data_IF_022497565791
#
_entry.id   IF_022497565791
#
_cell.length_a   1.000
_cell.length_b   1.000
_cell.length_c   1.000
_cell.angle_alpha   90.00
_cell.angle_beta   90.00
_cell.angle_gamma   90.00
#
_symmetry.space_group_name_H-M   'P 1'
#
loop_
_entity.id
_entity.type
_entity.pdbx_description
1 polymer ?
#
# COMPACT_ATOMS: atom_id res chain seq x y z
N UNK A 1 -14.68 5.34 -19.27
CA UNK A 1 -13.57 5.00 -19.77
C UNK A 1 -12.50 5.04 -18.83
N UNK A 2 -11.64 4.01 -18.39
CA UNK A 2 -10.33 4.47 -17.63
C UNK A 2 -9.55 3.60 -18.52
N UNK A 3 -8.08 3.99 -18.44
CA UNK A 3 -6.73 3.90 -18.89
C UNK A 3 -5.70 4.62 -17.96
N UNK A 4 -4.50 3.74 -17.65
CA UNK A 4 -3.39 3.71 -16.47
C UNK A 4 -2.33 2.77 -16.92
N UNK A 5 -0.89 2.60 -16.77
CA UNK A 5 -0.09 2.32 -16.95
C UNK A 5 0.82 2.61 -15.98
N UNK A 6 2.27 1.94 -16.11
CA UNK A 6 3.11 2.30 -15.55
C UNK A 6 4.59 1.42 -16.46
N UNK A 7 5.49 2.21 -16.68
CA UNK A 7 6.45 2.19 -17.70
C UNK A 7 8.28 2.50 -16.48
N UNK A 8 8.80 1.46 -16.71
CA UNK A 8 9.72 1.22 -15.24
C UNK A 8 11.19 0.78 -16.10
N UNK A 9 12.62 2.04 -16.25
CA UNK A 9 13.31 1.36 -16.64
C UNK A 9 14.26 1.38 -15.40
N UNK A 10 15.31 0.16 -15.77
CA UNK A 10 16.38 0.21 -14.31
C UNK A 10 17.61 0.03 -15.30
N UNK A 11 18.58 0.58 -15.13
CA UNK A 11 20.43 0.21 -14.96
C UNK A 11 20.99 -0.11 -13.43
N UNK A 12 21.53 -1.38 -13.51
CA UNK A 12 22.13 -1.47 -12.31
C UNK A 12 23.51 -2.24 -12.61
N UNK A 13 24.34 -1.74 -11.67
CA UNK A 13 25.55 -2.03 -11.54
C UNK A 13 25.72 -2.40 -10.39
N UNK A 14 26.41 -3.86 -10.47
CA UNK A 14 27.28 -4.59 -9.20
C UNK A 14 28.66 -4.91 -9.49
N UNK A 15 29.51 -4.00 -8.86
CA UNK A 15 30.40 -4.38 -8.52
C UNK A 15 31.11 -4.93 -7.06
N UNK A 16 32.24 -5.54 -7.17
CA UNK A 16 32.71 -6.19 -6.13
C UNK A 16 34.11 -5.78 -6.07
N UNK A 17 34.09 -4.92 -4.88
CA UNK A 17 35.41 -4.01 -4.86
C UNK A 17 36.66 -4.69 -4.22
N UNK A 18 36.51 -5.37 -3.00
CA UNK A 18 37.01 -6.53 -2.99
C UNK A 18 36.26 -8.07 -1.96
N UNK A 19 37.21 -8.72 -1.53
CA UNK A 19 36.67 -9.75 -0.80
C UNK A 19 35.58 -9.46 -0.27
N UNK A 20 35.37 -8.49 0.56
CA UNK A 20 34.68 -8.09 2.01
C UNK A 20 33.61 -6.50 1.47
N UNK A 21 33.85 -6.45 0.15
CA UNK A 21 32.88 -5.72 0.19
C UNK A 21 32.06 -5.38 -1.22
N UNK A 22 31.41 -4.82 -1.35
CA UNK A 22 29.94 -5.57 -2.26
C UNK A 22 29.37 -3.58 -2.94
N UNK A 23 29.39 -3.36 -3.76
CA UNK A 23 28.96 -2.22 -4.25
C UNK A 23 27.71 -2.63 -5.15
N UNK A 24 26.48 -1.49 -4.78
CA UNK A 24 25.58 -2.01 -5.98
C UNK A 24 24.48 -0.51 -6.45
N UNK A 25 24.49 -0.02 -7.69
CA UNK A 25 24.75 1.13 -8.08
C UNK A 25 23.58 1.29 -9.02
N UNK A 26 22.29 1.78 -8.72
CA UNK A 26 20.89 1.42 -9.75
C UNK A 26 20.72 3.06 -9.85
N UNK A 27 20.01 2.90 -11.28
CA UNK A 27 19.51 4.31 -11.71
C UNK A 27 18.01 3.44 -12.55
N UNK A 28 16.85 4.49 -12.04
CA UNK A 28 15.65 3.64 -11.94
C UNK A 28 15.14 4.98 -12.40
N UNK A 29 14.26 4.76 -13.90
CA UNK A 29 13.27 5.60 -14.27
C UNK A 29 11.82 5.08 -13.87
N UNK A 30 10.65 5.76 -13.29
CA UNK A 30 9.45 5.36 -13.55
C UNK A 30 8.54 6.32 -14.00
N UNK A 31 7.28 5.94 -15.07
CA UNK A 31 6.34 6.61 -15.37
C UNK A 31 5.06 6.21 -15.28
N UNK A 32 4.06 6.70 -14.16
CA UNK A 32 3.06 6.51 -13.77
C UNK A 32 1.99 7.40 -14.31
N UNK A 33 1.26 6.75 -15.08
CA UNK A 33 0.05 7.84 -15.60
C UNK A 33 -1.39 7.04 -16.04
N UNK A 34 -2.35 7.60 -15.59
CA UNK A 34 -3.85 7.54 -15.39
C UNK A 34 -4.66 8.50 -16.24
N UNK A 35 -5.81 7.81 -16.91
CA UNK A 35 -6.68 8.47 -17.96
C UNK A 35 -8.00 8.80 -17.56
N UNK A 36 -8.90 9.26 -17.28
CA UNK A 36 -10.36 8.82 -17.20
C UNK A 36 -10.81 9.58 -17.87
N UNK A 37 -12.10 9.23 -18.43
CA UNK A 37 -13.02 9.48 -19.27
C UNK A 37 -14.59 9.36 -19.04
N UNK A 38 -15.18 10.74 -19.01
CA UNK A 38 -16.66 10.74 -18.30
C UNK A 38 -17.31 10.80 -19.83
N UNK A 39 -18.21 10.06 -19.99
CA UNK A 39 -19.15 10.21 -20.93
C UNK A 39 -20.81 10.43 -20.64
N UNK A 40 -21.23 10.91 -19.33
CA UNK A 40 -22.40 11.18 -18.46
C UNK A 40 -23.06 12.80 -19.17
N UNK A 41 -24.14 12.23 -19.78
CA UNK A 41 -24.84 13.73 -20.28
C UNK A 41 -24.58 14.64 -19.52
N UNK A 42 -24.07 16.21 -20.31
CA UNK A 42 -23.80 17.30 -19.84
C UNK A 42 -22.54 17.69 -19.00
N UNK A 43 -21.75 16.34 -18.96
CA UNK A 43 -20.52 16.48 -18.17
C UNK A 43 -19.84 15.39 -18.57
N UNK A 44 -19.05 15.57 -20.56
CA UNK A 44 -17.85 14.95 -20.85
C UNK A 44 -16.72 15.43 -21.03
N UNK A 45 -16.07 15.09 -20.04
CA UNK A 45 -14.21 15.16 -19.73
C UNK A 45 -13.82 13.92 -19.86
N UNK A 46 -12.50 14.28 -20.25
CA UNK A 46 -10.84 13.66 -19.91
C UNK A 46 -10.43 13.71 -18.96
N UNK A 47 -10.14 13.19 -18.01
CA UNK A 47 -8.81 13.98 -16.59
C UNK A 47 -7.65 13.41 -16.95
N UNK A 48 -6.52 13.60 -17.02
CA UNK A 48 -5.24 12.64 -16.53
C UNK A 48 -4.55 13.57 -15.53
N UNK A 49 -3.89 12.50 -15.05
CA UNK A 49 -3.08 12.57 -14.21
C UNK A 49 -1.23 11.66 -14.30
N UNK A 50 -0.30 12.26 -14.02
CA UNK A 50 1.00 11.64 -14.64
C UNK A 50 1.49 12.09 -13.12
N UNK A 51 2.83 10.99 -12.68
CA UNK A 51 4.09 10.85 -11.89
C UNK A 51 4.93 10.60 -12.33
N UNK A 52 6.45 11.01 -12.33
CA UNK A 52 7.69 10.74 -12.98
C UNK A 52 8.33 10.36 -11.38
N UNK A 53 9.69 9.70 -11.53
CA UNK A 53 10.26 9.40 -10.70
C UNK A 53 11.74 8.77 -11.26
N UNK A 54 12.42 10.22 -10.81
CA UNK A 54 13.93 9.46 -11.18
C UNK A 54 14.71 9.10 -10.13
N UNK A 55 15.39 8.31 -9.88
CA UNK A 55 16.33 7.95 -8.74
C UNK A 55 17.91 7.32 -9.07
N UNK A 56 18.37 7.71 -8.74
CA UNK A 56 19.82 7.38 -8.37
C UNK A 56 20.30 6.47 -6.92
N UNK A 57 20.63 5.35 -7.18
CA UNK A 57 20.92 5.20 -5.45
C UNK A 57 22.28 4.14 -5.47
N UNK A 58 23.08 4.23 -4.66
CA UNK A 58 24.44 3.25 -4.54
C UNK A 58 24.22 3.19 -2.88
N UNK A 59 24.00 1.31 -2.82
CA UNK A 59 23.90 0.57 -1.65
C UNK A 59 25.77 0.45 -1.62
N UNK A 60 26.04 -0.15 -0.15
CA UNK A 60 27.23 -0.35 -0.06
C UNK A 60 27.21 -1.94 1.46
N UNK A 61 27.88 -2.98 0.80
CA UNK A 61 27.78 -3.72 2.07
C UNK A 61 29.02 -4.54 2.33
N UNK A 62 29.42 -4.39 3.16
CA UNK A 62 31.10 -4.53 4.10
C UNK A 62 31.01 -5.78 5.12
N UNK A 63 31.27 -6.60 4.66
CA UNK A 63 31.27 -8.01 5.69
C UNK A 63 33.08 -7.41 6.37
N UNK A 64 32.88 -7.09 7.70
CA UNK A 64 34.46 -6.54 8.49
C UNK A 64 34.87 -8.39 8.58
N UNK A 65 33.95 -9.01 9.59
CA UNK A 65 34.12 -10.19 9.93
C UNK A 65 32.70 -11.00 9.89
N UNK A 66 32.58 -12.37 10.95
CA UNK A 66 31.61 -12.73 11.25
C UNK A 66 30.62 -12.30 12.39
N UNK A 67 31.36 -11.21 13.35
CA UNK A 67 30.41 -10.30 13.96
C UNK A 67 30.07 -9.45 13.36
N UNK A 68 30.78 -8.55 12.53
CA UNK A 68 29.84 -7.51 11.84
C UNK A 68 30.14 -7.29 10.50
N UNK A 69 28.81 -6.99 9.89
CA UNK A 69 28.67 -6.48 8.87
C UNK A 69 28.10 -5.40 9.00
N UNK A 70 28.57 -4.42 8.40
CA UNK A 70 28.46 -2.80 8.02
C UNK A 70 27.47 -2.73 6.18
N UNK A 71 26.30 -1.75 6.46
CA UNK A 71 25.71 -1.44 5.09
C UNK A 71 25.54 0.43 5.49
N UNK A 72 25.64 0.93 4.00
CA UNK A 72 25.30 2.05 3.55
C UNK A 72 25.34 2.42 2.49
N UNK A 73 24.54 3.98 2.12
CA UNK A 73 24.82 4.44 0.70
C UNK A 73 24.37 6.00 1.10
N UNK A 74 23.92 5.84 -0.41
CA UNK A 74 23.24 7.04 -0.77
C UNK A 74 21.94 7.17 -1.80
N UNK A 75 21.46 8.07 -1.70
CA UNK A 75 19.68 8.00 -2.47
C UNK A 75 19.69 9.22 -2.83
N UNK A 76 19.48 9.63 -4.42
CA UNK A 76 19.14 11.19 -5.13
C UNK A 76 18.10 10.40 -5.89
N UNK A 77 17.09 11.26 -5.42
CA UNK A 77 15.44 10.58 -6.03
C UNK A 77 14.80 12.37 -6.22
N UNK A 78 14.45 12.06 -7.51
CA UNK A 78 13.58 13.46 -8.53
C UNK A 78 11.80 12.98 -8.53
N UNK A 79 11.26 13.40 -8.01
CA UNK A 79 9.87 13.34 -7.84
C UNK A 79 9.18 14.28 -8.81
N UNK A 80 8.18 14.34 -9.76
CA UNK A 80 7.28 15.39 -10.05
C UNK A 80 5.60 14.65 -10.37
N UNK A 81 4.71 15.24 -9.96
CA UNK A 81 3.54 15.12 -9.89
C UNK A 81 2.71 15.97 -11.47
N UNK A 82 2.00 15.64 -12.11
CA UNK A 82 1.07 16.88 -12.48
C UNK A 82 -0.46 15.92 -12.16
N UNK A 83 -0.90 16.89 -11.15
CA UNK A 83 -2.10 16.03 -10.27
C UNK A 83 -3.12 15.34 -10.93
N UNK A 84 -3.21 16.86 -11.69
CA UNK A 84 -4.52 16.67 -12.70
C UNK A 84 -4.66 17.49 -13.94
N UNK A 85 -5.21 17.06 -14.93
CA UNK A 85 -5.45 17.97 -16.51
C UNK A 85 -6.74 17.43 -16.72
N UNK A 86 -7.79 18.49 -16.82
CA UNK A 86 -8.87 18.38 -17.36
C UNK A 86 -9.14 18.82 -18.67
N UNK A 87 -9.30 18.31 -19.81
CA UNK A 87 -9.69 18.15 -20.94
C UNK A 87 -10.96 17.74 -22.08
N UNK A 88 -11.42 18.28 -22.69
CA UNK A 88 -13.00 18.02 -23.22
C UNK A 88 -13.17 16.55 -23.51
N UNK A 89 -14.21 16.18 -23.48
CA UNK A 89 -14.54 14.88 -24.19
C UNK A 89 -15.16 14.62 -25.49
N UNK A 90 -15.03 15.08 -26.48
CA UNK A 90 -15.56 15.73 -27.92
C UNK A 90 -16.53 17.02 -28.06
N UNK A 91 -17.33 17.14 -29.06
CA UNK A 91 -17.37 18.22 -29.61
C UNK A 91 -18.56 19.18 -28.88
N UNK A 92 -19.42 18.22 -27.58
CA UNK A 92 -20.22 18.95 -27.04
C UNK A 92 -19.76 18.79 -26.15
N UNK A 93 -18.36 18.98 -25.44
CA UNK A 93 -18.39 18.97 -23.90
C UNK A 93 -18.30 20.69 -23.56
N UNK A 94 -19.12 21.12 -22.23
CA UNK A 94 -19.13 22.15 -22.05
C UNK A 94 -17.84 22.23 -20.59
N UNK A 95 -16.74 21.69 -20.68
CA UNK A 95 -15.71 21.88 -19.61
C UNK A 95 -14.67 22.82 -20.62
N UNK A 96 -14.25 23.20 -19.44
CA UNK A 96 -13.47 24.55 -19.60
C UNK A 96 -11.96 23.80 -19.40
N UNK A 97 -11.11 23.53 -20.60
CA UNK A 97 -9.84 22.87 -20.12
C UNK A 97 -9.19 23.63 -19.19
N UNK A 98 -8.53 22.95 -18.38
CA UNK A 98 -7.20 23.01 -17.28
C UNK A 98 -6.77 22.43 -16.45
N UNK A 99 -5.54 22.59 -16.28
CA UNK A 99 -4.15 22.02 -15.94
C UNK A 99 -3.78 22.51 -14.41
N UNK A 100 -4.06 21.58 -13.45
CA UNK A 100 -3.88 21.92 -12.39
C UNK A 100 -2.15 21.89 -12.28
N UNK A 101 -1.06 22.96 -11.18
CA UNK A 101 -0.13 22.99 -11.59
C UNK A 101 1.14 21.48 -11.00
N UNK A 102 2.22 21.57 -11.95
CA UNK A 102 3.22 20.57 -11.67
C UNK A 102 3.35 20.65 -10.13
N UNK A 103 3.99 19.57 -9.59
CA UNK A 103 4.40 19.44 -8.23
C UNK A 103 5.84 18.66 -8.29
N UNK A 104 6.15 19.12 -7.81
CA UNK A 104 8.23 17.94 -7.43
C UNK A 104 8.53 18.14 -5.98
N UNK A 105 9.53 17.61 -5.90
CA UNK A 105 10.10 16.90 -4.43
C UNK A 105 11.49 16.34 -4.76
N UNK A 106 12.76 17.39 -4.73
CA UNK A 106 13.72 16.64 -4.36
C UNK A 106 14.22 15.63 -2.84
N UNK A 107 14.81 14.61 -2.70
CA UNK A 107 14.79 13.68 -2.16
C UNK A 107 16.32 13.25 -1.82
N UNK A 108 17.46 13.70 -0.91
CA UNK A 108 18.56 13.22 -0.96
C UNK A 108 19.01 12.23 0.04
N UNK A 109 19.06 11.45 0.49
CA UNK A 109 19.37 10.57 1.50
C UNK A 109 21.12 10.18 2.10
N UNK A 110 21.34 9.87 3.28
CA UNK A 110 22.41 8.93 3.71
C UNK A 110 22.40 7.94 4.59
N UNK A 111 22.81 7.27 4.13
CA UNK A 111 22.15 6.05 5.50
C UNK A 111 23.19 4.93 5.49
N UNK A 112 22.92 4.58 7.10
CA UNK A 112 24.13 3.69 7.51
C UNK A 112 23.60 2.57 8.09
N UNK A 113 23.85 1.00 8.56
CA UNK A 113 23.52 0.27 9.00
C UNK A 113 24.55 -0.49 9.58
N UNK A 114 24.62 -0.92 10.69
CA UNK A 114 25.35 -1.83 11.56
C UNK A 114 24.54 -3.24 11.76
N UNK A 115 24.90 -4.46 11.46
CA UNK A 115 24.46 -5.83 11.74
C UNK A 115 25.74 -6.67 12.84
N UNK A 116 25.40 -6.47 14.42
CA UNK A 116 26.79 -6.74 14.89
C UNK A 116 26.12 -7.99 15.66
N UNK A 117 26.71 -8.88 16.04
CA UNK A 117 26.75 -10.04 17.11
C UNK A 117 27.65 -9.50 18.15
N UNK A 118 27.11 -8.66 19.33
CA UNK A 118 28.11 -8.24 20.48
C UNK A 118 28.23 -9.58 21.56
N UNK A 119 27.37 -10.14 21.28
CA UNK A 119 27.51 -11.61 22.60
C UNK A 119 26.94 -12.86 21.59
N UNK A 120 27.23 -14.14 22.15
CA UNK A 120 26.90 -15.34 21.85
C UNK A 120 25.31 -15.57 21.37
N UNK A 121 24.34 -14.48 21.83
CA UNK A 121 23.07 -15.00 21.89
C UNK A 121 22.21 -13.65 21.53
N UNK A 122 23.18 -12.53 21.45
CA UNK A 122 22.70 -11.36 20.69
C UNK A 122 22.95 -10.43 19.73
N UNK A 123 22.52 -10.58 18.71
CA UNK A 123 22.51 -9.62 17.98
C UNK A 123 21.44 -8.21 18.02
N UNK A 124 22.45 -7.14 17.12
CA UNK A 124 22.08 -5.99 16.98
C UNK A 124 21.64 -5.26 15.88
N UNK A 125 20.91 -5.30 15.16
CA UNK A 125 20.67 -4.41 14.15
C UNK A 125 20.42 -2.90 14.49
N UNK A 126 21.36 -1.91 14.39
CA UNK A 126 20.79 -0.51 14.32
C UNK A 126 21.25 0.40 12.96
N UNK A 127 20.85 1.20 12.92
CA UNK A 127 21.17 2.55 11.75
C UNK A 127 20.40 3.01 11.45
N UNK A 128 20.34 3.88 10.79
CA UNK A 128 19.75 5.45 10.20
C UNK A 128 19.94 5.63 9.07
N UNK A 129 19.08 6.75 8.58
CA UNK A 129 18.87 7.42 7.54
C UNK A 129 18.65 9.28 7.59
N UNK A 130 19.21 9.53 6.95
CA UNK A 130 19.50 11.20 7.58
C UNK A 130 18.70 11.55 5.67
N UNK A 131 17.67 11.94 5.62
CA UNK A 131 16.75 12.22 3.91
C UNK A 131 16.67 13.94 4.20
N UNK A 132 17.37 14.49 3.40
CA UNK A 132 16.71 16.05 3.09
C UNK A 132 16.04 16.13 2.03
N UNK A 133 14.81 16.95 1.94
CA UNK A 133 13.71 16.75 0.97
C UNK A 133 13.76 18.47 1.13
N UNK A 134 14.07 18.70 -0.44
CA UNK A 134 13.15 20.13 -0.56
C UNK A 134 12.49 20.24 -2.20
N UNK A 135 11.14 21.00 -1.57
CA UNK A 135 10.37 21.09 -2.24
C UNK A 135 10.55 22.59 -2.84
N UNK A 136 10.31 22.61 -3.87
CA UNK A 136 10.38 24.32 -4.80
C UNK A 136 9.48 24.92 -4.45
N UNK A 137 9.50 26.28 -4.48
CA UNK A 137 8.58 27.22 -4.60
C UNK A 137 7.20 27.27 -5.78
N UNK A 138 6.60 27.29 -5.63
CA UNK A 138 5.42 27.33 -6.71
C UNK A 138 4.85 28.89 -6.76
N UNK A 139 3.58 29.07 -7.46
CA UNK A 139 2.86 30.48 -7.12
C UNK A 139 2.03 30.54 -6.38
N UNK A 140 1.70 29.64 -4.90
CA UNK A 140 1.01 29.36 -4.15
C UNK A 140 1.64 29.39 -2.68
N UNK A 141 2.97 28.91 -3.15
CA UNK A 141 4.00 28.91 -1.67
C UNK A 141 5.69 28.67 -1.62
N UNK A 142 6.27 28.81 -1.04
CA UNK A 142 7.40 28.99 -0.46
C UNK A 142 8.09 28.05 -0.99
N UNK A 143 9.31 27.77 -1.35
CA UNK A 143 10.44 27.17 -1.31
C UNK A 143 10.74 26.25 0.11
N UNK A 144 10.54 24.90 0.56
CA UNK A 144 10.54 24.49 1.79
C UNK A 144 11.45 22.97 1.57
N UNK A 145 12.56 23.27 2.81
CA UNK A 145 13.44 22.00 3.07
C UNK A 145 12.91 21.36 4.01
N UNK A 146 13.34 20.00 4.35
CA UNK A 146 13.08 19.26 5.43
C UNK A 146 14.07 18.73 5.62
N UNK A 147 14.64 18.47 6.55
CA UNK A 147 15.09 17.37 7.59
C UNK A 147 15.01 16.01 8.18
N UNK A 148 14.78 15.11 7.85
CA UNK A 148 14.19 14.61 8.13
C UNK A 148 15.57 12.84 8.82
N UNK A 149 15.55 12.72 10.42
CA UNK A 149 16.12 11.49 10.58
C UNK A 149 15.01 10.53 11.08
N UNK A 150 15.65 9.22 10.18
CA UNK A 150 15.27 7.62 10.46
C UNK A 150 15.80 6.80 11.24
N UNK A 151 15.81 6.82 12.44
CA UNK A 151 16.57 6.01 13.23
C UNK A 151 16.18 4.77 13.63
N UNK A 152 16.37 3.43 13.27
CA UNK A 152 16.11 2.10 13.57
C UNK A 152 17.12 1.31 14.10
N UNK A 153 16.39 0.45 14.94
CA UNK A 153 17.20 -0.46 15.61
C UNK A 153 16.20 -1.59 16.29
N UNK A 154 16.97 -2.94 16.26
CA UNK A 154 16.37 -4.39 16.52
C UNK A 154 17.36 -5.19 17.00
N UNK A 155 17.06 -4.95 18.07
CA UNK A 155 17.56 -6.07 19.33
C UNK A 155 17.16 -7.49 19.43
N UNK A 156 17.55 -8.21 19.26
CA UNK A 156 17.82 -10.11 19.19
C UNK A 156 17.93 -10.78 19.67
N UNK A 157 17.64 -11.67 21.10
CA UNK A 157 17.78 -12.44 21.84
C UNK A 157 17.75 -13.81 21.59
N UNK A 158 18.49 -14.52 21.11
CA UNK A 158 18.90 -16.24 20.25
C UNK A 158 19.11 -17.07 21.69
N UNK A 159 18.55 -17.78 22.15
CA UNK A 159 19.37 -18.51 23.24
C UNK A 159 19.67 -20.10 22.77
N UNK A 160 19.05 -19.86 21.96
CA UNK A 160 19.09 -21.86 21.06
C UNK A 160 18.97 -21.72 19.88
N UNK A 161 19.14 -22.22 18.73
CA UNK A 161 18.40 -22.30 17.56
C UNK A 161 17.13 -22.41 16.91
N UNK A 162 16.34 -22.82 18.61
CA UNK A 162 14.64 -22.76 18.65
C UNK A 162 14.04 -21.50 18.51
N UNK A 163 14.39 -20.65 19.71
CA UNK A 163 14.20 -19.48 20.00
C UNK A 163 14.79 -18.29 20.04
N UNK A 164 13.65 -17.37 19.10
CA UNK A 164 14.22 -15.92 19.09
C UNK A 164 13.40 -14.67 19.45
N UNK A 165 13.80 -13.90 20.48
CA UNK A 165 13.28 -12.62 20.72
C UNK A 165 13.66 -11.65 19.93
N UNK A 166 12.63 -10.59 19.63
CA UNK A 166 13.03 -9.51 19.35
C UNK A 166 12.40 -8.25 19.98
N UNK A 167 13.14 -6.82 20.00
CA UNK A 167 12.79 -6.03 20.12
C UNK A 167 13.27 -4.87 18.95
N UNK A 168 11.99 -4.31 18.59
CA UNK A 168 13.02 -2.99 17.34
C UNK A 168 11.85 -1.82 17.57
N UNK A 169 12.61 -0.83 17.66
CA UNK A 169 12.21 0.56 16.81
C UNK A 169 12.19 0.77 14.98
N UNK A 170 11.80 1.78 14.93
CA UNK A 170 11.88 2.38 13.62
C UNK A 170 11.21 3.51 13.90
N UNK A 171 11.89 4.84 13.29
CA UNK A 171 11.32 6.08 12.21
C UNK A 171 11.30 6.09 10.84
N UNK A 172 10.27 6.56 10.40
CA UNK A 172 10.05 6.28 8.86
C UNK A 172 9.46 7.73 8.74
N UNK A 173 9.94 8.43 7.52
CA UNK A 173 9.58 10.27 6.64
C UNK A 173 8.82 9.13 5.32
N UNK A 174 7.46 9.71 5.47
CA UNK A 174 7.03 9.45 3.91
C UNK A 174 7.09 10.94 3.39
N UNK A 175 7.35 11.46 2.34
CA UNK A 175 7.85 12.61 1.13
C UNK A 175 7.00 12.74 0.50
N UNK A 176 5.91 11.48 0.10
CA UNK A 176 4.33 11.41 -1.01
C UNK A 176 3.01 11.21 -0.30
N UNK A 177 2.67 11.89 -0.37
CA UNK A 177 1.03 11.71 0.51
C UNK A 177 0.29 11.23 -0.80
N UNK A 178 -0.64 10.46 -0.23
CA UNK A 178 -1.85 9.80 -1.57
C UNK A 178 -3.24 10.11 -0.95
N UNK A 179 -3.78 10.72 -1.83
CA UNK A 179 -5.22 11.24 -1.55
C UNK A 179 -6.20 10.63 -2.15
N UNK A 180 -6.61 9.55 -1.45
CA UNK A 180 -8.40 9.29 -1.65
C UNK A 180 -9.62 9.38 -1.84
N UNK A 181 -10.18 9.58 -2.98
CA UNK A 181 -11.83 10.21 -3.24
C UNK A 181 -12.38 9.14 -2.92
N UNK A 182 -12.11 7.87 -3.00
CA UNK A 182 -12.78 6.92 -3.38
C UNK A 182 -12.64 5.34 -1.99
N UNK A 183 -13.53 4.93 -1.37
CA UNK A 183 -13.40 4.06 -0.31
C UNK A 183 -12.34 2.64 -1.18
N UNK A 184 -12.60 2.32 -2.76
CA UNK A 184 -11.82 1.46 -3.01
C UNK A 184 -10.31 1.63 -3.63
N UNK A 185 -9.65 2.51 -3.71
CA UNK A 185 -7.99 2.82 -4.19
C UNK A 185 -8.58 2.47 -5.72
N UNK A 186 -8.71 3.43 -6.11
CA UNK A 186 -8.57 3.40 -7.31
C UNK A 186 -7.92 4.05 -8.15
N UNK A 187 -7.51 4.00 -9.73
CA UNK A 187 -5.88 4.36 -10.24
C UNK A 187 -5.99 6.17 -10.06
N UNK A 188 -7.00 7.05 -9.83
CA UNK A 188 -7.59 8.00 -9.92
C UNK A 188 -6.93 8.49 -8.68
N UNK A 189 -6.42 7.93 -7.56
CA UNK A 189 -6.22 8.91 -6.57
C UNK A 189 -4.63 9.79 -7.01
N UNK A 190 -5.25 10.77 -6.22
CA UNK A 190 -3.97 11.69 -6.28
C UNK A 190 -2.65 11.83 -5.29
N UNK A 191 -1.48 11.93 -6.21
CA UNK A 191 -0.21 11.91 -5.58
C UNK A 191 0.09 12.98 -5.19
N UNK A 192 0.27 13.71 -3.73
CA UNK A 192 0.67 15.07 -3.19
C UNK A 192 2.61 14.91 -3.11
N UNK A 193 3.51 15.84 -3.35
CA UNK A 193 4.75 15.56 -2.60
C UNK A 193 4.11 16.27 -1.69
N UNK A 194 5.26 16.57 -0.59
CA UNK A 194 5.18 17.67 0.45
C UNK A 194 6.16 18.39 -0.04
N UNK A 195 5.06 19.74 0.62
CA UNK A 195 5.46 21.26 0.65
C UNK A 195 5.63 22.44 1.31
N UNK A 196 5.62 23.47 1.73
CA UNK A 196 5.53 24.11 2.80
C UNK A 196 3.76 24.14 3.39
N UNK A 197 2.79 23.72 3.07
CA UNK A 197 1.84 23.91 3.37
C UNK A 197 1.56 22.10 3.69
N UNK A 198 1.83 21.12 3.26
CA UNK A 198 1.92 19.61 3.52
C UNK A 198 3.29 19.36 4.34
N UNK A 199 3.58 19.04 5.10
CA UNK A 199 4.54 18.35 5.67
C UNK A 199 4.73 16.99 5.82
N UNK A 200 6.46 16.53 5.30
CA UNK A 200 6.13 15.09 5.47
C UNK A 200 5.74 13.96 6.57
N UNK A 201 4.95 13.30 6.60
CA UNK A 201 5.02 11.93 7.22
C UNK A 201 5.65 11.37 8.17
N UNK A 202 5.81 11.32 9.11
CA UNK A 202 6.85 10.71 10.10
C UNK A 202 6.00 9.69 11.09
N UNK A 203 6.12 8.24 10.63
CA UNK A 203 5.79 7.20 11.28
C UNK A 203 7.01 7.02 12.27
N UNK A 204 6.43 6.81 13.83
CA UNK A 204 7.24 5.98 14.81
C UNK A 204 6.56 4.68 14.85
N UNK A 205 7.40 3.40 15.62
CA UNK A 205 6.81 1.89 15.22
C UNK A 205 7.69 1.28 16.71
N UNK A 206 7.12 0.90 17.44
CA UNK A 206 7.74 -0.19 18.51
C UNK A 206 7.23 -1.50 18.24
N UNK A 207 7.95 -2.70 17.83
CA UNK A 207 7.69 -4.08 17.96
C UNK A 207 8.07 -5.29 18.37
N UNK A 208 7.78 -6.13 19.09
CA UNK A 208 8.39 -6.69 19.91
C UNK A 208 7.82 -8.62 19.63
N UNK A 209 8.87 -9.17 19.29
CA UNK A 209 8.70 -10.33 18.20
C UNK A 209 9.34 -11.58 19.43
N UNK A 210 8.66 -12.56 19.08
CA UNK A 210 8.89 -13.55 19.19
C UNK A 210 8.43 -14.90 18.39
N UNK A 211 10.23 -15.90 18.11
CA UNK A 211 10.06 -17.03 16.96
C UNK A 211 10.42 -17.77 17.39
N UNK A 212 9.47 -19.53 17.92
CA UNK A 212 10.22 -20.54 18.05
C UNK A 212 9.98 -21.09 16.44
N UNK A 213 11.23 -22.09 16.20
CA UNK A 213 11.60 -22.57 15.35
C UNK A 213 11.74 -24.59 16.06
N UNK A 214 10.96 -25.14 15.57
CA UNK A 214 10.76 -26.82 16.07
C UNK A 214 11.96 -27.38 15.71
N UNK A 215 12.87 -28.27 16.67
CA UNK A 215 13.92 -28.71 16.49
C UNK A 215 14.02 -29.54 15.01
N UNK A 216 12.79 -30.10 14.71
CA UNK A 216 12.84 -30.86 13.40
C UNK A 216 12.95 -30.02 11.92
N UNK A 217 12.82 -28.48 12.58
CA UNK A 217 12.77 -27.95 11.45
C UNK A 217 10.87 -27.88 10.80
N UNK A 218 10.30 -28.59 11.30
CA UNK A 218 8.81 -29.07 10.31
C UNK A 218 8.23 -27.74 10.84
N UNK A 219 8.03 -27.22 11.69
CA UNK A 219 7.00 -25.89 12.10
C UNK A 219 7.88 -25.00 12.45
N UNK A 220 7.45 -23.50 11.83
CA UNK A 220 8.35 -22.09 12.95
C UNK A 220 6.80 -21.58 13.13
N UNK A 221 6.75 -20.83 13.96
CA UNK A 221 5.56 -20.20 14.85
C UNK A 221 6.10 -18.65 15.40
N UNK A 222 5.80 -17.65 14.86
CA UNK A 222 6.08 -16.75 14.79
C UNK A 222 4.51 -15.33 15.71
N UNK A 223 5.11 -14.99 16.93
CA UNK A 223 4.05 -13.75 17.22
C UNK A 223 4.89 -12.60 17.11
N UNK A 224 3.88 -11.21 16.98
CA UNK A 224 4.07 -9.98 16.95
C UNK A 224 3.22 -9.72 17.26
N UNK A 225 3.79 -8.52 18.58
CA UNK A 225 2.90 -6.96 18.79
C UNK A 225 3.76 -5.82 18.32
N UNK A 226 2.63 -4.74 18.18
CA UNK A 226 3.27 -3.51 17.34
C UNK A 226 2.44 -2.61 17.42
N UNK A 227 3.02 -1.24 18.36
CA UNK A 227 2.66 -0.04 18.39
C UNK A 227 3.21 1.00 16.99
N UNK A 228 2.03 1.92 16.78
CA UNK A 228 2.77 2.90 15.70
C UNK A 228 2.05 4.48 15.77
N UNK A 229 2.57 4.97 15.41
CA UNK A 229 2.18 6.50 15.16
C UNK A 229 2.69 7.51 14.30
N UNK A 230 1.82 8.18 13.47
CA UNK A 230 2.52 8.28 12.50
C UNK A 230 1.95 10.19 12.86
N UNK A 231 2.67 11.19 12.61
CA UNK A 231 1.80 12.67 12.42
C UNK A 231 2.38 13.08 11.47
N UNK A 232 1.61 14.33 10.70
CA UNK A 232 1.11 14.86 9.30
C UNK A 232 0.75 13.94 8.59
N UNK A 233 -0.36 12.89 8.91
CA UNK A 233 -0.80 12.28 8.18
C UNK A 233 -2.27 13.30 7.19
N UNK A 234 -2.25 13.01 5.91
CA UNK A 234 -2.98 14.31 5.36
C UNK A 234 -4.47 13.06 4.72
N UNK A 235 -5.31 14.07 4.58
CA UNK A 235 -6.89 13.82 4.09
C UNK A 235 -7.48 14.69 3.33
N UNK A 236 -8.21 14.85 2.63
CA UNK A 236 -9.51 15.95 2.78
C UNK A 236 -10.34 16.33 3.20
N UNK A 237 -10.30 17.27 3.67
CA UNK A 237 -11.59 18.02 4.69
C UNK A 237 -13.00 17.90 4.12
N UNK A 238 -13.45 17.66 4.54
CA UNK A 238 -15.26 17.66 4.30
C UNK A 238 -15.51 18.48 3.09
N UNK A 239 -16.52 18.06 2.55
CA UNK A 239 -16.70 18.66 0.70
C UNK A 239 -15.66 19.56 0.06
N UNK A 240 -14.11 18.92 0.16
CA UNK A 240 -13.31 19.37 -0.70
C UNK A 240 -13.66 19.27 -1.70
N UNK A 241 -13.29 20.30 -2.31
CA UNK A 241 -13.37 21.06 -3.49
C UNK A 241 -12.34 20.22 -4.64
N UNK A 242 -12.21 19.63 -5.29
CA UNK A 242 -11.15 18.85 -6.05
C UNK A 242 -10.97 18.69 -7.79
N UNK A 243 -12.50 19.22 -7.95
CA UNK A 243 -12.15 18.98 -9.37
C UNK A 243 -11.87 20.78 -9.98
N UNK A 244 -10.82 20.69 -10.85
CA UNK A 244 -9.74 21.96 -11.60
C UNK A 244 -9.63 22.87 -10.39
N UNK A 245 -9.16 22.21 -9.35
CA UNK A 245 -8.89 23.03 -8.43
C UNK A 245 -6.91 23.24 -8.30
N UNK A 246 -6.17 24.63 -8.56
CA UNK A 246 -5.10 24.39 -8.47
C UNK A 246 -4.58 24.67 -7.11
N UNK A 247 -5.23 24.63 -5.84
CA UNK A 247 -5.16 25.74 -4.71
C UNK A 247 -5.43 24.02 -3.83
N UNK A 248 -5.51 22.52 -4.91
CA UNK A 248 -5.82 21.59 -3.56
C UNK A 248 -5.09 21.35 -2.34
N UNK A 249 -4.17 22.03 -1.92
CA UNK A 249 -3.45 21.91 -0.87
C UNK A 249 -4.33 22.51 0.50
N UNK A 250 -5.08 23.50 0.01
CA UNK A 250 -6.74 24.48 0.72
C UNK A 250 -7.15 23.57 0.62
N UNK A 251 -7.76 22.25 0.15
CA UNK A 251 -8.39 21.40 0.56
C UNK A 251 -8.42 20.20 1.20
N UNK A 252 -7.18 19.70 1.88
CA UNK A 252 -6.58 18.91 2.44
C UNK A 252 -6.39 19.51 3.93
N UNK A 253 -6.59 18.53 4.78
CA UNK A 253 -6.51 18.78 6.50
C UNK A 253 -5.15 17.67 7.07
N UNK A 254 -4.16 18.17 7.67
CA UNK A 254 -3.74 17.71 8.71
C UNK A 254 -3.80 16.70 9.80
N UNK A 255 -3.32 15.82 10.57
CA UNK A 255 -3.11 15.32 11.91
C UNK A 255 -2.32 14.06 12.25
N UNK A 256 -3.09 13.16 12.79
CA UNK A 256 -2.11 12.12 13.32
C UNK A 256 -3.19 11.38 13.29
N UNK A 257 -2.12 9.70 13.11
CA UNK A 257 -2.78 8.71 13.27
C UNK A 257 -2.06 7.97 13.86
N UNK A 258 -2.61 6.32 14.42
CA UNK A 258 -2.49 5.77 15.48
C UNK A 258 -2.61 4.24 15.21
N UNK A 259 -2.18 3.38 15.40
CA UNK A 259 -2.34 1.95 15.08
C UNK A 259 -1.54 1.25 16.06
N UNK A 260 -2.32 -0.10 16.47
CA UNK A 260 -1.36 -1.51 17.23
C UNK A 260 -1.97 -2.40 16.58
N UNK A 261 -1.67 -4.00 16.92
CA UNK A 261 -1.82 -4.66 16.41
C UNK A 261 -0.92 -5.94 17.09
N UNK A 262 -1.46 -7.24 16.97
CA UNK A 262 -1.00 -8.67 16.91
C UNK A 262 -0.81 -9.55 15.91
N UNK A 263 -0.17 -10.20 15.24
CA UNK A 263 0.22 -10.71 14.26
C UNK A 263 0.90 -12.57 15.15
N UNK A 264 0.27 -13.55 14.53
CA UNK A 264 -0.12 -14.51 14.58
C UNK A 264 0.60 -15.42 13.22
N UNK A 265 1.73 -16.08 13.32
CA UNK A 265 1.95 -16.86 11.98
C UNK A 265 2.57 -18.29 12.38
N UNK A 266 2.03 -19.41 11.67
CA UNK A 266 2.13 -20.79 11.99
C UNK A 266 2.72 -21.02 10.75
N UNK A 267 3.69 -21.62 10.25
CA UNK A 267 3.84 -22.53 9.17
C UNK A 267 4.35 -23.80 9.49
N UNK A 268 3.95 -24.87 8.54
CA UNK A 268 4.84 -26.35 8.09
C UNK A 268 5.26 -26.25 7.15
N UNK A 269 6.71 -26.66 7.44
CA UNK A 269 7.94 -26.55 6.29
C UNK A 269 8.36 -27.79 5.57
N UNK A 270 7.85 -29.07 6.17
CA UNK A 270 8.09 -30.83 5.59
C UNK A 270 6.78 -31.55 5.74
N UNK A 271 6.94 -32.62 4.87
CA UNK A 271 6.01 -33.62 4.80
C UNK A 271 5.56 -33.33 3.38
N UNK A 272 4.34 -34.20 3.35
CA UNK A 272 3.51 -34.50 1.74
C UNK A 272 2.03 -33.42 2.30
N UNK A 273 2.56 -33.00 3.02
CA UNK A 273 1.23 -31.42 3.31
C UNK A 273 1.92 -30.19 3.93
N UNK A 274 2.06 -29.45 3.29
CA UNK A 274 2.74 -28.50 3.94
C UNK A 274 1.48 -27.19 3.87
N UNK A 275 2.22 -25.88 4.34
CA UNK A 275 1.30 -24.32 4.30
C UNK A 275 1.59 -24.05 5.78
N UNK A 276 0.94 -22.91 5.91
CA UNK A 276 0.81 -22.24 6.80
C UNK A 276 -0.68 -21.23 6.94
N UNK A 277 -0.85 -20.56 7.93
CA UNK A 277 -1.88 -19.79 8.93
C UNK A 277 -1.06 -18.36 9.23
N UNK A 278 -1.57 -17.36 8.57
CA UNK A 278 -1.42 -15.77 9.33
C UNK A 278 -2.81 -15.12 9.82
N UNK A 279 -2.98 -14.94 11.05
CA UNK A 279 -3.72 -14.06 11.89
C UNK A 279 -3.43 -12.98 12.10
N UNK A 280 -4.17 -11.56 11.72
CA UNK A 280 -3.52 -10.26 12.07
C UNK A 280 -4.73 -10.05 12.81
N UNK A 281 -4.86 -9.43 14.11
CA UNK A 281 -5.66 -8.86 15.43
C UNK A 281 -5.44 -7.34 14.93
N UNK A 282 -5.68 -5.99 14.24
CA UNK A 282 -5.23 -4.74 14.46
C UNK A 282 -6.28 -3.90 14.50
N UNK A 283 -6.00 -2.25 15.00
CA UNK A 283 -6.55 -1.52 14.98
C UNK A 283 -6.62 -0.42 14.66
N UNK A 284 -6.64 0.75 13.57
CA UNK A 284 -6.20 2.11 13.12
C UNK A 284 -7.47 3.09 13.40
N UNK A 285 -6.39 4.13 14.07
CA UNK A 285 -6.84 5.57 14.17
C UNK A 285 -6.74 6.22 13.77
N UNK A 286 -7.39 7.61 12.84
CA UNK A 286 -7.04 9.22 12.51
C UNK A 286 -7.54 9.14 13.25
N UNK A 287 -6.24 10.97 13.66
CA UNK A 287 -7.13 12.27 14.28
C UNK A 287 -6.85 13.41 13.27
N UNK A 288 -8.04 14.10 12.40
CA UNK A 288 -7.57 14.98 11.57
C UNK A 288 -9.00 16.17 11.37
N UNK A 289 -8.51 17.31 11.10
CA UNK A 289 -9.74 18.48 11.44
C UNK A 289 -10.30 18.26 12.62
N UNK A 290 -9.74 18.02 13.78
CA UNK A 290 -10.17 17.86 15.37
C UNK A 290 -10.69 16.29 15.41
N UNK A 291 -11.75 15.57 14.32
CA UNK A 291 -12.24 14.12 14.25
C UNK A 291 -11.24 13.15 14.47
N UNK A 292 -11.92 12.20 15.30
CA UNK A 292 -11.10 10.91 15.31
C UNK A 292 -12.15 9.91 14.85
N UNK A 293 -11.54 9.47 13.86
CA UNK A 293 -12.33 8.48 12.80
C UNK A 293 -11.70 6.92 12.58
N UNK A 294 -12.10 6.07 12.15
CA UNK A 294 -11.87 4.50 11.58
C UNK A 294 -10.83 5.08 10.11
N UNK A 295 -9.77 4.90 9.73
CA UNK A 295 -9.47 5.20 8.41
C UNK A 295 -10.09 3.67 7.45
N UNK A 296 -10.24 4.29 6.39
CA UNK A 296 -11.20 3.13 5.29
C UNK A 296 -10.74 1.70 5.28
N UNK A 297 -9.43 1.41 5.28
CA UNK A 297 -8.48 0.49 5.60
C UNK A 297 -8.07 -0.37 7.14
N UNK A 298 -9.11 -0.03 8.08
CA UNK A 298 -9.09 -0.37 9.20
C UNK A 298 -9.87 -1.50 8.89
N UNK A 299 -9.05 -2.81 8.95
CA UNK A 299 -9.81 -4.13 9.10
C UNK A 299 -9.42 -4.96 10.29
N UNK A 300 -9.73 -5.04 11.39
CA UNK A 300 -9.74 -5.74 12.37
C UNK A 300 -8.88 -6.43 12.73
N UNK A 301 -9.76 -7.89 11.68
CA UNK A 301 -9.41 -9.24 11.32
C UNK A 301 -9.16 -9.66 9.79
N UNK A 302 -8.19 -10.19 9.82
CA UNK A 302 -7.10 -10.45 8.66
C UNK A 302 -6.76 -11.91 9.11
N UNK A 303 -6.96 -12.71 8.34
CA UNK A 303 -6.82 -14.01 8.26
C UNK A 303 -6.42 -14.83 7.01
N UNK A 304 -5.72 -15.61 6.95
CA UNK A 304 -4.63 -16.26 5.71
C UNK A 304 -4.88 -17.60 5.80
N UNK A 305 -5.12 -18.66 5.24
CA UNK A 305 -4.51 -19.63 5.30
C UNK A 305 -4.52 -20.25 3.86
N UNK A 306 -3.30 -20.65 3.89
CA UNK A 306 -2.74 -21.39 2.87
C UNK A 306 -2.56 -23.26 2.96
N UNK A 307 -2.20 -23.95 2.17
CA UNK A 307 -2.35 -25.40 2.29
C UNK A 307 -1.62 -25.91 1.08
N UNK A 308 -0.82 -27.20 0.83
CA UNK A 308 -0.59 -27.70 -0.19
C UNK A 308 -0.51 -29.20 0.19
N UNK A 309 -0.63 -30.07 -0.52
CA UNK A 309 -0.61 -30.92 -0.55
C UNK A 309 -0.31 -32.05 -1.50
N UNK A 310 1.25 -32.73 -1.38
CA UNK A 310 1.51 -33.33 -2.63
C UNK A 310 1.16 -35.03 -2.79
N UNK A 311 -0.03 -35.42 -3.26
CA UNK A 311 -0.18 -36.55 -3.16
C UNK A 311 0.47 -37.44 -3.54
N UNK A 312 0.51 -37.60 -4.45
CA UNK A 312 2.15 -38.19 -5.34
C UNK A 312 3.23 -37.21 -6.15
N UNK A 313 3.93 -37.56 -6.84
CA UNK A 313 5.24 -37.13 -8.21
C UNK A 313 4.11 -36.42 -8.92
N UNK A 314 3.29 -36.82 -9.16
CA UNK A 314 2.72 -36.67 -10.49
C UNK A 314 1.23 -35.62 -10.20
N UNK A 315 0.78 -35.45 -8.66
CA UNK A 315 -0.68 -34.67 -8.48
C UNK A 315 -0.21 -33.72 -7.22
N UNK A 316 -0.04 -32.97 -7.17
CA UNK A 316 -0.18 -32.11 -6.11
C UNK A 316 -1.58 -30.64 -5.80
N UNK A 317 -2.16 -30.63 -4.98
CA UNK A 317 -3.27 -29.69 -5.21
C UNK A 317 -2.96 -28.38 -3.78
N UNK A 318 -3.66 -27.18 -3.98
CA UNK A 318 -3.48 -25.78 -3.24
C UNK A 318 -4.57 -25.77 -2.98
N UNK A 319 -5.03 -25.17 -1.59
CA UNK A 319 -5.58 -24.50 -1.36
C UNK A 319 -5.40 -22.70 -0.55
N UNK A 320 -5.63 -21.74 -0.81
CA UNK A 320 -5.83 -20.87 0.03
C UNK A 320 -7.53 -20.17 0.60
N UNK A 321 -7.38 -20.30 1.56
CA UNK A 321 -8.64 -19.24 2.00
C UNK A 321 -8.28 -18.12 2.75
N UNK A 322 -8.73 -16.80 2.53
CA UNK A 322 -8.38 -15.32 2.89
C UNK A 322 -10.00 -14.65 3.59
N UNK A 323 -9.88 -14.36 4.71
CA UNK A 323 -10.81 -13.69 5.42
C UNK A 323 -10.14 -12.13 5.85
N UNK A 324 -11.12 -11.10 5.47
CA UNK A 324 -10.95 -10.12 6.48
C UNK A 324 -11.98 -9.15 6.23
N UNK A 325 -11.92 -8.38 7.73
CA UNK A 325 -13.60 -7.27 7.79
C UNK A 325 -13.14 -6.63 6.92
N UNK A 326 -14.86 -5.87 6.73
CA UNK A 326 -15.18 -5.31 5.75
C UNK A 326 -14.25 -3.86 6.21
N UNK A 327 -13.95 -3.09 4.97
CA UNK A 327 -13.53 -1.57 5.08
C UNK A 327 -14.76 -0.81 5.51
N UNK A 328 -14.19 0.63 6.11
CA UNK A 328 -15.24 1.60 6.19
C UNK A 328 -15.57 2.90 5.48
N UNK A 329 -16.56 3.51 5.48
CA UNK A 329 -17.41 3.56 4.38
C UNK A 329 -18.05 4.97 4.77
N UNK A 330 -18.10 6.02 4.23
CA UNK A 330 -18.98 7.11 4.40
C UNK A 330 -20.07 7.36 3.38
N UNK A 331 -21.49 6.57 4.35
CA UNK A 331 -22.51 6.47 2.85
C UNK A 331 -23.25 7.68 3.38
N UNK A 332 -24.08 7.47 2.43
CA UNK A 332 -25.45 8.66 2.82
C UNK A 332 -26.68 8.61 3.57
N UNK A 333 -26.81 8.53 4.53
CA UNK A 333 -27.45 8.26 5.49
C UNK A 333 -29.19 8.85 5.79
N UNK A 334 -29.53 10.25 4.44
CA UNK A 334 -30.52 10.98 4.17
C UNK A 334 -30.33 11.40 3.54
N UNK A 335 -31.71 12.50 2.49
CA UNK A 335 -31.78 12.93 1.62
C UNK A 335 -32.95 14.07 1.66
N UNK A 336 -32.33 15.34 1.41
CA UNK A 336 -33.72 16.32 1.10
C UNK A 336 -33.42 17.46 0.06
N UNK A 337 -34.35 18.28 -0.48
CA UNK A 337 -34.62 18.62 -1.32
C UNK A 337 -34.47 20.05 -1.37
N UNK A 338 -33.44 21.36 -1.98
CA UNK A 338 -33.25 22.37 -1.79
C UNK A 338 -33.17 22.88 -2.63
N UNK A 339 -34.34 23.63 -3.52
CA UNK A 339 -33.84 25.03 -4.15
C UNK A 339 -33.73 24.11 -6.11
N UNK A 340 -34.64 22.70 -5.65
CA UNK A 340 -34.54 21.87 -6.73
C UNK A 340 -33.17 20.84 -6.76
N UNK A 341 -32.53 20.99 -6.01
CA UNK A 341 -31.04 20.70 -5.65
C UNK A 341 -31.20 19.20 -4.91
N UNK A 342 -30.94 18.33 -5.06
CA UNK A 342 -31.09 17.34 -3.90
C UNK A 342 -29.55 17.04 -3.19
N UNK A 343 -29.71 17.06 -1.68
CA UNK A 343 -28.52 17.20 -1.05
C UNK A 343 -29.03 16.10 -0.42
N UNK A 344 -27.49 15.43 -0.12
CA UNK A 344 -26.95 14.10 0.56
C UNK A 344 -27.01 14.37 2.01
N UNK A 345 -27.68 13.82 2.82
CA UNK A 345 -26.66 13.99 4.46
C UNK A 345 -26.26 12.36 4.84
N UNK A 346 -25.01 12.61 5.01
CA UNK A 346 -23.71 11.72 4.97
C UNK A 346 -23.70 11.34 6.53
N UNK A 347 -23.15 9.96 6.52
CA UNK A 347 -22.94 9.46 8.21
C UNK A 347 -21.70 9.85 8.45
N UNK A 348 -21.35 9.84 9.43
CA UNK A 348 -20.02 10.01 10.39
C UNK A 348 -18.94 9.83 9.07
N UNK A 349 -17.64 10.52 9.38
CA UNK A 349 -16.69 10.28 8.57
C UNK A 349 -16.25 8.60 8.61
N UNK A 350 -16.28 7.88 7.12
CA UNK A 350 -15.82 5.96 8.01
C UNK A 350 -16.70 5.63 8.89
N UNK A 351 -18.32 5.82 8.88
CA UNK A 351 -18.97 5.13 10.40
C UNK A 351 -19.63 4.12 9.66
N UNK A 352 -19.56 3.85 8.59
CA UNK A 352 -20.25 2.38 8.13
C UNK A 352 -18.68 1.22 7.84
N UNK A 353 -19.38 0.18 8.26
CA UNK A 353 -18.53 -0.88 7.62
C UNK A 353 -19.00 -2.19 6.73
N UNK A 354 -18.40 -1.71 6.18
CA UNK A 354 -19.00 -3.22 4.93
C UNK A 354 -19.21 -4.67 5.23
N UNK A 355 -19.59 -5.44 4.33
CA UNK A 355 -19.36 -6.76 4.69
C UNK A 355 -18.34 -7.05 4.74
N UNK A 356 -17.37 -8.25 5.66
CA UNK A 356 -16.51 -8.98 5.80
C UNK A 356 -16.14 -9.46 4.15
N UNK A 357 -14.71 -9.26 3.65
CA UNK A 357 -14.51 -9.92 2.73
C UNK A 357 -14.02 -11.30 3.34
N UNK A 358 -14.07 -12.44 2.46
CA UNK A 358 -13.77 -13.62 1.94
C UNK A 358 -14.17 -14.66 1.07
N UNK A 359 -12.72 -15.26 0.77
CA UNK A 359 -12.64 -16.20 -0.51
C UNK A 359 -12.03 -17.61 -0.60
N UNK A 360 -12.35 -18.52 -1.10
CA UNK A 360 -11.38 -19.68 -1.28
C UNK A 360 -10.96 -19.62 -2.46
N UNK A 361 -9.83 -19.95 -2.92
CA UNK A 361 -8.91 -20.42 -4.30
C UNK A 361 -8.70 -21.79 -4.08
N UNK A 362 -8.62 -22.47 -4.85
CA UNK A 362 -8.35 -23.94 -5.40
C UNK A 362 -6.97 -23.97 -6.50
N UNK A 363 -6.40 -24.77 -6.59
CA UNK A 363 -5.57 -25.39 -7.22
C UNK A 363 -5.04 -26.85 -7.19
N UNK A 364 -5.40 -27.39 -8.91
CA UNK A 364 -4.40 -28.56 -9.13
C UNK A 364 -3.96 -28.34 -9.77
N UNK A 365 -2.53 -29.11 -9.93
CA UNK A 365 -1.65 -28.97 -11.15
C UNK A 365 -1.05 -30.31 -10.96
N UNK A 366 -1.08 -30.93 -12.01
CA UNK A 366 -0.87 -32.17 -12.53
C UNK A 366 0.46 -32.33 -13.63
N UNK A 367 1.21 -33.24 -12.90
CA UNK A 367 2.98 -32.94 -13.68
C UNK A 367 2.70 -34.10 -14.53
N UNK A 368 2.52 -33.93 -15.80
CA UNK A 368 2.69 -35.22 -16.85
C UNK A 368 3.85 -35.82 -16.71
N UNK A 369 5.18 -35.12 -16.52
CA UNK A 369 6.28 -35.18 -17.06
C UNK A 369 7.20 -34.41 -16.03
N UNK A 370 8.21 -34.42 -15.90
CA UNK A 370 9.08 -33.37 -15.46
C UNK A 370 9.57 -32.16 -16.06
N UNK A 371 9.16 -32.21 -17.58
CA UNK A 371 9.09 -30.88 -18.22
C UNK A 371 7.70 -30.75 -18.71
N UNK A 372 6.76 -30.82 -17.93
CA UNK A 372 5.12 -30.59 -18.80
C UNK A 372 3.73 -30.94 -17.57
N UNK A 373 3.85 -29.79 -16.89
CA UNK A 373 2.27 -29.82 -15.91
C UNK A 373 1.25 -29.07 -16.53
N UNK A 374 -0.15 -29.37 -16.27
CA UNK A 374 -1.24 -28.68 -16.25
C UNK A 374 -1.57 -28.59 -14.77
N UNK A 375 -2.13 -27.37 -14.96
CA UNK A 375 -2.60 -26.80 -13.67
C UNK A 375 -3.84 -25.96 -13.80
N UNK A 376 -5.02 -26.33 -12.60
CA UNK A 376 -6.78 -25.88 -13.13
C UNK A 376 -6.44 -25.33 -11.92
N UNK A 377 -7.02 -23.67 -12.07
CA UNK A 377 -6.93 -22.79 -10.85
C UNK A 377 -8.58 -22.31 -10.66
N UNK A 378 -9.09 -22.43 -9.41
CA UNK A 378 -10.26 -21.58 -9.71
C UNK A 378 -10.69 -20.47 -8.38
N UNK A 379 -10.67 -19.49 -8.68
CA UNK A 379 -10.63 -18.68 -7.86
C UNK A 379 -11.98 -18.17 -7.68
N UNK A 380 -12.05 -18.03 -6.11
CA UNK A 380 -13.50 -17.56 -5.52
C UNK A 380 -14.67 -18.78 -5.48
N UNK A 381 -13.93 -19.99 -5.36
CA UNK A 381 -14.37 -21.13 -5.63
C UNK A 381 -15.96 -21.20 -4.83
N UNK A 382 -16.63 -20.70 -4.28
CA UNK A 382 -17.56 -20.93 -3.67
C UNK A 382 -18.87 -19.71 -4.33
N UNK A 383 -18.17 -18.67 -5.08
CA UNK A 383 -18.69 -17.38 -6.21
C UNK A 383 -19.32 -16.25 -4.80
N UNK A 384 -18.31 -16.00 -3.45
CA UNK A 384 -18.86 -14.99 -2.77
C UNK A 384 -18.75 -13.91 -3.88
N UNK A 385 -19.93 -13.02 -3.66
CA UNK A 385 -20.16 -11.46 -4.08
C UNK A 385 -19.45 -10.60 -2.88
N UNK A 386 -18.24 -10.71 -2.92
CA UNK A 386 -17.27 -10.13 -2.20
C UNK A 386 -17.48 -8.31 -3.14
N UNK A 387 -17.75 -7.56 -1.32
CA UNK A 387 -17.87 -6.17 -1.79
C UNK A 387 -16.94 -5.41 -2.62
N UNK A 388 -16.81 -4.54 -3.77
CA UNK A 388 -15.65 -3.93 -4.21
C UNK A 388 -15.61 -2.81 -4.12
N UNK A 389 -17.33 -2.13 -4.30
CA UNK A 389 -17.40 -0.52 -3.70
C UNK A 389 -19.10 -0.66 -3.43
N UNK A 390 -19.26 0.33 -2.64
CA UNK A 390 -20.60 0.90 -2.52
C UNK A 390 -20.88 2.40 -3.05
N UNK A 391 -22.19 2.47 -3.13
CA UNK A 391 -22.59 4.02 -4.33
C UNK A 391 -23.74 4.25 -4.09
N UNK A 392 -23.98 5.76 -3.71
CA UNK A 392 -25.27 5.85 -3.94
C UNK A 392 -26.16 6.42 -5.66
N UNK A 393 -26.72 6.00 -6.26
CA UNK A 393 -27.07 6.09 -7.52
C UNK A 393 -28.35 6.15 -7.87
N UNK A 394 -28.98 6.88 -8.75
CA UNK A 394 -30.32 7.21 -9.30
C UNK A 394 -30.79 6.11 -9.87
N UNK A 395 -31.50 5.47 -10.00
CA UNK A 395 -32.30 4.85 -10.98
C UNK A 395 -33.32 6.00 -11.99
N UNK A 396 -33.43 6.29 -12.78
CA UNK A 396 -34.37 6.73 -14.24
C UNK A 396 -33.77 8.24 -14.08
N UNK A 397 -34.61 8.96 -15.29
CA UNK A 397 -33.97 10.29 -15.65
C UNK A 397 -35.09 10.84 -14.55
N UNK A 398 -34.90 12.08 -13.94
CA UNK A 398 -35.68 13.02 -13.04
C UNK A 398 -36.49 12.52 -12.08
N UNK A 399 -36.20 11.47 -11.18
CA UNK A 399 -37.37 11.10 -10.37
C UNK A 399 -36.26 11.35 -9.05
N UNK A 400 -37.10 12.32 -8.50
CA UNK A 400 -36.63 12.69 -7.11
C UNK A 400 -37.24 11.85 -5.67
N UNK A 401 -37.38 11.23 -6.08
CA UNK A 401 -38.06 9.92 -5.27
C UNK A 401 -36.98 8.89 -4.77
N UNK A 402 -35.96 8.18 -5.78
CA UNK A 402 -35.34 6.61 -5.24
C UNK A 402 -34.26 6.62 -5.52
N UNK A 403 -33.23 7.56 -4.72
CA UNK A 403 -31.55 6.97 -4.48
C UNK A 403 -31.74 6.00 -3.97
N UNK A 404 -30.99 5.05 -4.15
CA UNK A 404 -30.75 3.63 -4.44
C UNK A 404 -29.33 3.45 -3.48
N UNK A 405 -28.88 2.57 -2.38
CA UNK A 405 -27.11 2.20 -2.10
C UNK A 405 -27.13 0.94 -3.08
N UNK A 406 -26.11 1.09 -4.07
CA UNK A 406 -25.43 -0.41 -4.80
C UNK A 406 -24.11 -0.48 -4.29
N UNK A 407 -23.99 -1.96 -4.30
CA UNK A 407 -23.04 -2.59 -4.00
C UNK A 407 -22.57 -3.07 -5.25
N UNK A 408 -21.21 -2.88 -5.58
CA UNK A 408 -20.91 -3.23 -6.61
C UNK A 408 -19.46 -4.68 -6.61
N UNK A 409 -20.01 -5.54 -7.52
CA UNK A 409 -18.81 -7.10 -7.00
C UNK A 409 -18.29 -7.19 -8.46
N UNK A 410 -16.97 -7.55 -8.24
CA UNK A 410 -16.01 -7.46 -9.55
C UNK A 410 -16.28 -8.97 -10.00
N UNK A 411 -16.13 -9.63 -9.33
CA UNK A 411 -15.85 -11.43 -10.14
C UNK A 411 -16.46 -12.43 -8.97
N UNK A 412 -17.32 -13.34 -9.58
CA UNK A 412 -18.02 -14.72 -9.12
C UNK A 412 -16.62 -15.42 -9.66
N UNK A 413 -17.36 -16.80 -9.62
CA UNK A 413 -16.04 -17.69 -9.49
C UNK A 413 -15.17 -17.73 -11.10
N UNK A 414 -13.75 -17.97 -11.20
CA UNK A 414 -12.97 -17.45 -12.06
C UNK A 414 -11.95 -18.70 -12.53
N UNK A 415 -12.49 -19.55 -13.17
CA UNK A 415 -11.54 -20.96 -13.76
C UNK A 415 -10.38 -20.38 -14.84
N UNK A 416 -9.19 -20.89 -13.91
CA UNK A 416 -8.27 -20.47 -15.13
C UNK A 416 -7.07 -21.97 -15.28
N UNK A 417 -6.86 -22.18 -16.72
CA UNK A 417 -6.04 -23.78 -17.01
C UNK A 417 -4.94 -22.83 -17.66
N UNK A 418 -3.98 -23.49 -16.96
CA UNK A 418 -2.69 -23.10 -17.60
C UNK A 418 -1.55 -24.58 -18.17
N UNK A 419 -1.31 -24.49 -19.01
CA UNK A 419 -0.12 -25.66 -19.64
C UNK A 419 1.05 -25.32 -19.79
N UNK A 420 2.17 -25.83 -19.09
CA UNK A 420 3.96 -25.63 -18.54
C UNK A 420 4.52 -26.35 -19.21
N UNK A 421 5.76 -26.26 -20.02
CA UNK A 421 6.64 -27.06 -20.63
C UNK A 421 8.04 -26.20 -20.82
N UNK A 422 8.96 -27.11 -20.36
CA UNK A 422 10.43 -26.80 -20.69
C UNK A 422 11.36 -27.54 -21.79
N UNK A 423 11.44 -26.22 -23.05
CA UNK A 423 12.32 -27.19 -23.66
C UNK A 423 14.33 -26.95 -22.92
#
# INVERSE_FOLDING_TARGET
GMDWGNATATIRWNHILNDKTNVNTSAVFSNYYYKYKSLSDGLRYVWKSNMQSYQLKSDWERYQNNLLTLKGGVNLHYFTTMPGEVGKSGKDSNITPSQMPRKSLWDAALYAEANYKFLPHFLLNAGGRLSVLHAPASAYYAAKTFVMPEPRAELSFIPNASHRFSASYTQAAQSIHMLTTSSVGIPSDMWMPANALLKPSVMRQLALGYEYNFPDKEYTLSLEAYMRRTSHVVDYRKNADIFQNDRIEDEVETGSARGCGLEFYLSKNKGAVTGWISYTLSRARNRIGGEEYRPVYDRPHNLKLFVNWEMNRHWSLSSTFSYASGMNLTLPIGKYESEHVLVYIYSARNGYRAPAFHQLDFSATWRIRQDRSLSLSIINAYSRKNVFSIYAGRQGHFSVGNGRIYKLYLYGIVPSLTYSFKF
#
